data_IF_655730751472
#
_entry.id   IF_655730751472
#
_cell.length_a   1.000
_cell.length_b   1.000
_cell.length_c   1.000
_cell.angle_alpha   90.00
_cell.angle_beta   90.00
_cell.angle_gamma   90.00
#
_symmetry.space_group_name_H-M   'P 1'
#
loop_
_entity.id
_entity.type
_entity.pdbx_description
1 polymer ?
#
# COMPACT_ATOMS: atom_id res chain seq x y z
N UNK A 1 51.45 -29.17 -3.64
CA UNK A 1 50.46 -29.51 -4.76
C UNK A 1 49.32 -29.41 -4.19
N UNK A 2 48.59 -28.88 -3.21
CA UNK A 2 47.62 -27.96 -2.56
C UNK A 2 46.68 -27.03 -2.73
N UNK A 3 48.11 -25.74 -2.69
CA UNK A 3 47.70 -24.58 -2.52
C UNK A 3 47.10 -24.00 -3.99
N UNK A 4 47.46 -24.69 -5.05
CA UNK A 4 47.32 -24.02 -6.76
C UNK A 4 45.78 -24.68 -6.45
N UNK A 5 44.74 -25.54 -5.74
CA UNK A 5 43.50 -25.96 -6.13
C UNK A 5 43.06 -25.10 -5.38
N UNK A 6 43.48 -24.20 -4.36
CA UNK A 6 41.86 -23.26 -3.42
C UNK A 6 42.07 -22.52 -4.10
N UNK A 7 43.41 -22.03 -4.71
CA UNK A 7 43.27 -20.57 -5.58
C UNK A 7 42.24 -20.56 -6.89
N UNK A 8 42.12 -21.81 -7.29
CA UNK A 8 41.28 -21.69 -8.37
C UNK A 8 40.01 -21.94 -7.87
N UNK A 9 39.34 -22.78 -7.05
CA UNK A 9 38.01 -22.60 -6.69
C UNK A 9 37.65 -21.51 -5.73
N UNK A 10 38.53 -20.54 -5.53
CA UNK A 10 38.17 -19.16 -5.40
C UNK A 10 37.56 -18.03 -6.13
N UNK A 11 38.59 -18.53 -7.67
CA UNK A 11 38.78 -17.59 -8.74
C UNK A 11 37.03 -17.80 -9.40
N UNK A 12 36.63 -19.52 -9.43
CA UNK A 12 35.26 -20.13 -9.98
C UNK A 12 34.42 -18.91 -8.92
N UNK A 13 34.30 -19.21 -8.01
CA UNK A 13 33.25 -18.55 -7.18
C UNK A 13 33.11 -16.79 -7.12
N UNK A 14 34.29 -16.46 -7.25
CA UNK A 14 34.26 -14.73 -7.88
C UNK A 14 33.35 -14.72 -8.98
N UNK A 15 33.65 -15.95 -10.10
CA UNK A 15 33.42 -15.40 -10.86
C UNK A 15 31.83 -15.86 -11.55
N UNK A 16 31.07 -16.35 -10.90
CA UNK A 16 30.12 -17.42 -10.40
C UNK A 16 29.19 -15.74 -10.04
N UNK A 17 29.62 -15.15 -8.73
CA UNK A 17 29.37 -14.05 -8.04
C UNK A 17 28.93 -12.87 -9.05
N UNK A 18 29.96 -12.82 -9.63
CA UNK A 18 30.12 -11.57 -10.81
C UNK A 18 29.01 -12.15 -11.79
N UNK A 19 28.83 -12.62 -12.19
CA UNK A 19 27.59 -13.38 -13.17
C UNK A 19 26.35 -13.66 -12.29
N UNK A 20 26.19 -13.70 -11.72
CA UNK A 20 24.68 -13.83 -10.03
C UNK A 20 24.40 -12.39 -10.56
N UNK A 21 25.46 -11.48 -10.11
CA UNK A 21 25.24 -10.15 -9.59
C UNK A 21 24.54 -9.28 -11.25
N UNK A 22 25.05 -9.65 -12.55
CA UNK A 22 25.13 -9.69 -13.75
C UNK A 22 23.64 -10.02 -14.37
N UNK A 23 23.24 -10.84 -14.11
CA UNK A 23 22.03 -11.77 -14.23
C UNK A 23 20.41 -10.66 -13.56
N UNK A 24 21.30 -10.89 -12.10
CA UNK A 24 19.98 -9.97 -11.15
C UNK A 24 19.85 -8.46 -11.75
N UNK A 25 21.25 -7.84 -11.97
CA UNK A 25 21.24 -6.30 -12.88
C UNK A 25 20.54 -6.52 -13.79
N UNK A 26 20.23 -7.45 -15.07
CA UNK A 26 19.92 -7.30 -16.01
C UNK A 26 18.09 -7.50 -16.15
N UNK A 27 17.72 -8.67 -15.43
CA UNK A 27 16.23 -8.60 -14.34
C UNK A 27 15.43 -7.43 -14.28
N UNK A 28 16.30 -6.90 -13.37
CA UNK A 28 16.03 -5.60 -12.72
C UNK A 28 15.97 -4.67 -13.93
N UNK A 29 16.82 -4.12 -14.59
CA UNK A 29 16.66 -3.61 -16.44
C UNK A 29 15.43 -3.75 -16.87
N UNK A 30 15.38 -5.18 -17.00
CA UNK A 30 14.04 -5.33 -18.45
C UNK A 30 12.77 -4.89 -17.32
N UNK A 31 12.68 -5.49 -15.93
CA UNK A 31 11.57 -4.88 -15.35
C UNK A 31 11.07 -3.56 -15.57
N UNK A 32 12.01 -2.63 -15.23
CA UNK A 32 11.98 -1.17 -14.82
C UNK A 32 12.10 -0.64 -16.43
N UNK A 33 12.69 -1.54 -17.81
CA UNK A 33 11.95 -1.21 -19.23
C UNK A 33 10.42 -1.40 -19.43
N UNK A 34 10.21 -2.81 -18.87
CA UNK A 34 8.54 -2.94 -19.05
C UNK A 34 7.50 -2.55 -18.62
N UNK A 35 8.16 -1.66 -17.35
CA UNK A 35 7.29 -0.61 -16.61
C UNK A 35 7.19 0.58 -17.02
N UNK A 36 8.26 1.37 -17.61
CA UNK A 36 8.53 2.30 -18.42
C UNK A 36 7.94 2.73 -20.19
N UNK A 37 7.76 1.01 -20.50
CA UNK A 37 7.01 0.50 -21.32
C UNK A 37 5.73 1.03 -21.62
N UNK A 38 5.20 0.01 -20.34
CA UNK A 38 3.86 0.48 -20.20
C UNK A 38 3.16 1.68 -19.91
N UNK A 39 4.01 2.63 -19.41
CA UNK A 39 4.19 4.09 -18.76
C UNK A 39 3.55 4.80 -20.24
N UNK A 40 4.41 4.32 -21.19
CA UNK A 40 4.56 4.77 -22.76
C UNK A 40 3.35 4.90 -23.45
N UNK A 41 2.72 4.03 -23.22
CA UNK A 41 1.38 3.70 -24.22
C UNK A 41 0.40 4.19 -23.35
N UNK A 42 0.72 4.98 -22.30
CA UNK A 42 -0.72 5.60 -22.14
C UNK A 42 -0.44 6.84 -22.57
N UNK A 43 -1.34 7.05 -23.76
CA UNK A 43 -1.91 7.97 -24.21
C UNK A 43 -2.04 9.13 -23.92
N UNK A 44 -2.42 10.38 -23.92
CA UNK A 44 -3.00 11.07 -22.95
C UNK A 44 -4.65 11.48 -23.86
N UNK A 45 -5.34 10.70 -23.20
CA UNK A 45 -6.42 10.71 -23.59
C UNK A 45 -7.36 11.88 -22.69
N UNK A 46 -7.77 12.82 -23.74
CA UNK A 46 -8.56 13.99 -22.69
C UNK A 46 -8.89 14.07 -21.80
N UNK A 47 -8.26 14.53 -20.73
CA UNK A 47 -9.40 14.22 -19.94
C UNK A 47 -10.95 14.67 -19.85
N UNK A 48 -12.07 14.34 -20.07
CA UNK A 48 -13.28 14.53 -19.87
C UNK A 48 -13.52 14.31 -18.50
N UNK A 49 -14.10 14.88 -17.70
CA UNK A 49 -14.99 14.98 -16.76
C UNK A 49 -15.37 13.71 -16.20
N UNK A 50 -15.77 12.59 -16.35
CA UNK A 50 -15.79 11.21 -16.25
C UNK A 50 -15.44 11.17 -14.99
N UNK A 51 -16.42 10.35 -14.17
CA UNK A 51 -16.31 10.00 -12.98
C UNK A 51 -15.90 8.64 -12.73
N UNK A 52 -14.96 8.05 -12.19
CA UNK A 52 -15.21 6.35 -12.24
C UNK A 52 -16.52 6.04 -11.40
N UNK A 53 -17.08 4.97 -11.28
CA UNK A 53 -18.14 4.17 -10.94
C UNK A 53 -17.70 3.04 -9.72
N UNK A 54 -16.17 3.17 -10.12
CA UNK A 54 -15.04 1.71 -9.12
C UNK A 54 -14.36 2.14 -9.62
N UNK A 55 -13.24 2.07 -8.28
CA UNK A 55 -12.05 2.29 -7.78
C UNK A 55 -11.38 0.94 -7.88
N UNK A 56 -10.28 0.46 -8.06
CA UNK A 56 -9.56 -0.16 -7.02
C UNK A 56 -7.97 0.04 -6.94
N UNK A 57 -7.80 0.64 -5.46
CA UNK A 57 -6.67 0.99 -4.87
C UNK A 57 -5.78 -0.37 -4.44
N UNK A 58 -4.58 0.36 -4.98
CA UNK A 58 -3.34 -1.28 -4.54
C UNK A 58 -1.89 -0.74 -4.17
N UNK A 59 -1.46 -0.29 -2.99
CA UNK A 59 -0.73 0.38 -2.45
C UNK A 59 0.45 -0.23 -1.48
N UNK A 60 1.51 0.68 -1.15
CA UNK A 60 1.96 0.12 0.61
C UNK A 60 1.97 1.15 1.56
N UNK A 61 2.06 0.62 2.59
CA UNK A 61 1.84 1.38 3.62
C UNK A 61 2.71 1.04 4.81
N UNK A 62 2.46 2.61 5.72
CA UNK A 62 3.72 2.59 6.44
C UNK A 62 2.87 2.69 7.72
N UNK A 63 2.54 1.82 8.72
CA UNK A 63 2.01 2.45 9.95
C UNK A 63 3.03 2.63 11.26
N UNK A 64 2.52 3.59 11.96
CA UNK A 64 3.46 3.37 13.18
C UNK A 64 2.47 4.07 14.15
N UNK A 65 3.34 2.56 15.01
CA UNK A 65 1.67 2.50 16.54
C UNK A 65 2.99 2.99 17.61
N UNK A 66 1.91 3.52 18.24
CA UNK A 66 2.68 4.72 19.47
C UNK A 66 1.87 3.79 20.51
N UNK A 67 2.49 2.91 21.82
CA UNK A 67 1.38 2.31 22.44
C UNK A 67 2.80 2.66 23.70
N UNK A 68 1.87 3.39 25.16
CA UNK A 68 2.56 3.60 26.68
C UNK A 68 4.40 4.28 26.43
N UNK A 69 4.54 4.43 25.33
CA UNK A 69 6.17 5.41 24.86
C UNK A 69 6.73 4.46 24.23
N UNK A 70 6.61 3.47 24.25
CA UNK A 70 6.83 3.12 22.47
C UNK A 70 6.74 2.99 21.85
N UNK A 71 7.32 3.12 20.36
CA UNK A 71 6.68 3.39 19.07
C UNK A 71 7.43 1.96 18.32
N UNK A 72 6.45 1.22 17.81
CA UNK A 72 6.69 0.24 16.51
C UNK A 72 6.56 0.91 15.26
N UNK A 73 6.89 0.16 14.25
CA UNK A 73 6.85 0.60 13.26
C UNK A 73 6.45 -0.67 12.11
N UNK A 74 5.49 -0.89 11.66
CA UNK A 74 4.79 -1.44 10.68
C UNK A 74 4.76 -1.74 9.10
N UNK A 75 5.49 -2.09 8.77
CA UNK A 75 5.34 -2.12 6.73
C UNK A 75 4.73 -3.53 6.31
N UNK A 76 3.57 -2.64 5.14
CA UNK A 76 2.46 -3.72 4.60
C UNK A 76 1.95 -3.03 3.21
N UNK A 77 1.00 -3.80 3.33
CA UNK A 77 0.70 -2.91 1.73
C UNK A 77 -1.39 -3.15 2.00
N UNK A 78 -1.71 -2.12 1.37
CA UNK A 78 -3.15 -2.43 1.32
C UNK A 78 -4.39 -2.62 -0.04
N UNK A 79 -5.13 -2.89 0.17
CA UNK A 79 -5.85 -2.78 -1.13
C UNK A 79 -7.27 -2.12 -0.84
N UNK A 80 -8.24 -1.31 -1.64
CA UNK A 80 -9.09 -0.80 -1.52
C UNK A 80 -9.89 -0.79 -2.80
N UNK A 81 -11.25 -1.17 -2.91
CA UNK A 81 -12.50 -1.17 -3.27
C UNK A 81 -13.46 -0.26 -3.34
N UNK A 82 -13.52 0.48 -3.86
CA UNK A 82 -14.37 1.94 -4.00
C UNK A 82 -15.63 2.03 -5.09
N UNK A 83 -17.05 1.97 -4.91
CA UNK A 83 -17.99 2.49 -5.61
C UNK A 83 -18.40 3.96 -5.16
N UNK A 84 -18.46 4.65 -6.61
CA UNK A 84 -18.75 6.01 -6.38
C UNK A 84 -20.22 6.07 -6.78
N UNK A 85 -21.37 6.22 -6.19
CA UNK A 85 -22.94 6.38 -7.06
C UNK A 85 -23.01 7.90 -6.95
N UNK A 86 -22.17 8.47 -6.81
CA UNK A 86 -22.06 10.04 -7.19
C UNK A 86 -20.86 10.94 -7.32
N UNK A 87 -20.28 12.05 -8.39
CA UNK A 87 -19.35 12.53 -8.28
C UNK A 87 -18.60 12.91 -6.59
N UNK A 88 -19.42 13.08 -5.80
CA UNK A 88 -18.62 13.33 -4.48
C UNK A 88 -18.64 12.25 -3.51
N UNK A 89 -19.17 11.36 -3.42
CA UNK A 89 -19.39 10.64 -2.50
C UNK A 89 -18.99 9.28 -3.07
N UNK A 90 -18.43 8.34 -2.46
CA UNK A 90 -17.55 6.97 -2.54
C UNK A 90 -18.42 6.09 -1.20
N UNK A 91 -18.18 4.56 -1.57
CA UNK A 91 -18.33 3.61 -0.34
C UNK A 91 -17.08 2.47 -0.21
N UNK A 92 -16.39 2.74 0.34
CA UNK A 92 -14.56 1.68 0.74
C UNK A 92 -14.81 0.49 1.39
N UNK A 93 -14.54 -0.34 0.67
CA UNK A 93 -13.79 -1.61 1.39
C UNK A 93 -12.47 -1.59 1.37
N UNK A 94 -11.67 -1.61 2.53
CA UNK A 94 -10.23 -1.26 3.06
C UNK A 94 -9.70 -2.69 3.23
N UNK A 95 -8.41 -3.35 2.60
CA UNK A 95 -7.99 -4.30 3.73
C UNK A 95 -6.45 -4.70 2.95
N UNK A 96 -5.91 -4.46 4.43
CA UNK A 96 -4.73 -4.35 4.72
C UNK A 96 -3.71 -5.41 5.34
N UNK A 97 -2.35 -5.66 5.07
CA UNK A 97 -1.91 -6.53 6.38
C UNK A 97 -0.03 -5.90 6.34
N UNK A 98 0.10 -5.72 7.33
CA UNK A 98 1.18 -5.22 8.32
C UNK A 98 1.85 -6.20 9.07
N UNK A 99 3.20 -6.06 8.81
CA UNK A 99 4.10 -6.55 9.72
C UNK A 99 5.21 -5.98 10.15
N UNK A 100 5.90 -6.78 11.29
CA UNK A 100 6.63 -5.61 11.73
C UNK A 100 8.17 -6.73 11.78
N UNK A 101 9.62 -6.02 11.42
CA UNK A 101 10.47 -6.86 11.79
C UNK A 101 11.53 -6.68 12.99
N UNK A 102 11.07 -5.92 13.76
CA UNK A 102 11.92 -5.72 14.77
C UNK A 102 11.90 -6.60 15.81
N UNK A 103 12.81 -7.92 15.34
CA UNK A 103 12.32 -8.59 16.47
C UNK A 103 11.47 -9.69 17.27
N UNK A 104 10.33 -9.12 16.67
CA UNK A 104 9.05 -9.98 16.67
C UNK A 104 8.14 -10.05 15.22
N UNK A 105 8.31 -11.28 15.24
CA UNK A 105 7.17 -10.97 13.97
C UNK A 105 5.76 -11.68 14.79
N UNK A 106 5.60 -10.13 14.47
CA UNK A 106 4.03 -9.56 14.58
C UNK A 106 3.49 -9.55 13.27
N UNK A 107 2.08 -9.77 12.81
CA UNK A 107 1.24 -9.49 11.85
C UNK A 107 -0.57 -8.83 12.48
N UNK A 108 -0.53 -7.76 11.37
CA UNK A 108 -2.06 -7.61 11.46
C UNK A 108 -2.67 -7.51 10.40
N UNK A 109 -3.41 -8.22 10.08
CA UNK A 109 -4.39 -7.89 9.16
C UNK A 109 -5.61 -6.97 9.62
N UNK A 110 -6.32 -5.76 8.51
CA UNK A 110 -7.59 -4.97 9.04
C UNK A 110 -8.25 -5.35 7.93
N UNK A 111 -9.80 -5.02 7.96
CA UNK A 111 -10.66 -4.72 7.04
C UNK A 111 -11.17 -4.50 7.94
N UNK A 112 -11.81 -2.59 6.99
CA UNK A 112 -12.76 -2.13 6.89
C UNK A 112 -13.74 -1.44 6.33
N UNK A 113 -14.36 -0.94 6.07
CA UNK A 113 -15.39 -0.15 5.16
C UNK A 113 -16.06 1.04 5.89
N UNK A 114 -16.42 2.09 4.60
CA UNK A 114 -17.12 3.54 5.23
C UNK A 114 -17.29 4.24 4.33
N UNK A 115 -18.08 5.21 4.45
CA UNK A 115 -17.71 6.41 3.90
C UNK A 115 -16.41 7.23 3.18
N UNK A 116 -16.29 7.88 1.55
CA UNK A 116 -15.16 8.75 1.06
C UNK A 116 -15.79 9.96 0.58
N UNK A 117 -15.51 10.86 0.93
CA UNK A 117 -15.93 12.16 0.35
C UNK A 117 -14.43 12.31 -0.95
N UNK A 118 -15.01 12.96 -2.07
CA UNK A 118 -13.95 12.84 -2.87
C UNK A 118 -14.37 14.47 -3.32
N UNK A 119 -13.15 14.92 -3.63
CA UNK A 119 -13.40 16.57 -4.04
C UNK A 119 -12.70 16.62 -5.73
N UNK A 120 -13.67 16.29 -6.43
CA UNK A 120 -13.60 16.33 -8.04
C UNK A 120 -13.79 17.49 -8.57
N UNK A 121 -12.77 18.48 -8.68
CA UNK A 121 -13.11 19.49 -9.36
C UNK A 121 -12.56 19.39 -11.11
N UNK A 122 -12.54 20.40 -11.85
CA UNK A 122 -11.73 20.53 -13.51
C UNK A 122 -10.53 19.83 -13.59
N UNK A 123 -9.49 19.96 -12.59
CA UNK A 123 -8.18 19.03 -12.85
C UNK A 123 -7.49 17.66 -12.37
N UNK A 124 -6.71 17.26 -12.62
CA UNK A 124 -6.41 15.73 -12.59
C UNK A 124 -5.60 15.41 -11.25
N UNK A 125 -6.35 16.88 -10.05
CA UNK A 125 -6.20 15.96 -8.63
C UNK A 125 -7.89 15.68 -8.23
N UNK A 126 -7.44 14.65 -7.40
CA UNK A 126 -8.56 14.64 -6.63
C UNK A 126 -8.38 14.33 -5.17
N UNK A 127 -8.52 15.44 -4.25
CA UNK A 127 -8.44 15.05 -2.99
C UNK A 127 -9.52 14.35 -2.40
N UNK A 128 -9.44 13.44 -1.21
CA UNK A 128 -10.82 12.61 -0.75
C UNK A 128 -10.10 12.67 0.97
N UNK A 129 -11.53 12.50 1.57
CA UNK A 129 -11.41 12.02 2.88
C UNK A 129 -12.47 11.01 3.18
N UNK A 130 -11.78 10.19 4.25
CA UNK A 130 -12.60 9.20 4.76
C UNK A 130 -12.60 8.57 5.86
N UNK A 131 -13.56 7.70 6.51
CA UNK A 131 -14.04 7.32 7.49
C UNK A 131 -14.06 5.78 7.75
N UNK A 132 -13.00 4.91 7.58
CA UNK A 132 -13.57 3.46 7.82
C UNK A 132 -14.05 2.68 9.43
N UNK A 133 -15.02 1.82 9.53
CA UNK A 133 -15.15 1.11 10.49
C UNK A 133 -14.66 -0.27 10.22
N UNK A 134 -14.67 -1.13 11.33
CA UNK A 134 -13.93 -2.79 10.85
C UNK A 134 -13.11 -3.07 11.81
N UNK A 135 -12.69 -4.19 11.48
CA UNK A 135 -11.67 -4.50 12.55
C UNK A 135 -10.25 -5.20 12.41
N UNK A 136 -9.26 -4.95 13.27
CA UNK A 136 -8.12 -5.35 12.93
C UNK A 136 -7.68 -6.91 13.59
N UNK A 137 -6.82 -8.20 13.30
CA UNK A 137 -6.47 -8.76 13.86
C UNK A 137 -5.28 -9.63 13.59
N UNK A 138 -4.98 -9.92 14.97
CA UNK A 138 -3.58 -10.06 14.99
C UNK A 138 -3.34 -11.31 14.23
N UNK A 139 -1.69 -11.73 13.69
CA UNK A 139 -1.99 -12.78 13.26
C UNK A 139 -0.83 -13.73 13.87
N UNK A 140 -0.76 -13.64 15.77
CA UNK A 140 0.02 -14.43 16.37
C UNK A 140 -0.50 -15.42 16.80
N UNK A 141 0.17 -16.62 17.15
CA UNK A 141 -0.09 -17.81 18.05
C UNK A 141 -1.34 -17.78 19.00
N UNK A 142 -2.10 -16.54 19.30
CA UNK A 142 -3.04 -16.01 20.02
C UNK A 142 -3.88 -14.76 19.05
N UNK A 143 -4.85 -15.25 18.39
CA UNK A 143 -5.29 -14.46 17.45
C UNK A 143 -6.30 -13.49 18.20
N UNK A 144 -6.06 -11.93 18.46
CA UNK A 144 -6.58 -11.15 18.72
C UNK A 144 -7.36 -10.40 18.21
N UNK A 145 -8.96 -9.97 18.45
CA UNK A 145 -9.60 -9.57 17.30
C UNK A 145 -10.07 -7.85 18.06
N UNK A 146 -10.17 -6.91 17.08
CA UNK A 146 -9.38 -5.47 17.91
C UNK A 146 -10.83 -4.95 17.25
N UNK A 147 -11.67 -3.82 17.51
CA UNK A 147 -12.34 -2.71 16.84
C UNK A 147 -11.37 -1.85 15.83
N UNK A 148 -11.18 -1.57 15.03
CA UNK A 148 -10.46 -1.04 14.21
C UNK A 148 -11.17 0.74 13.34
N UNK A 149 -11.12 1.66 13.35
CA UNK A 149 -11.04 2.68 12.65
C UNK A 149 -10.33 3.67 12.29
N UNK A 150 -10.37 3.66 10.82
CA UNK A 150 -9.39 5.26 10.40
C UNK A 150 -10.50 6.63 10.00
N UNK A 151 -9.08 7.71 10.46
CA UNK A 151 -9.91 8.98 10.23
C UNK A 151 -9.10 9.13 9.27
N UNK A 152 -9.07 9.82 7.66
CA UNK A 152 -7.57 10.33 6.78
C UNK A 152 -8.66 10.69 5.32
N UNK A 153 -7.43 10.77 5.02
CA UNK A 153 -7.40 11.25 3.16
C UNK A 153 -6.65 10.94 2.76
N UNK A 154 -6.39 11.22 1.72
CA UNK A 154 -5.58 11.30 0.30
C UNK A 154 -5.73 12.09 -1.01
N UNK A 155 -4.74 12.17 -1.77
CA UNK A 155 -4.68 12.56 -3.33
C UNK A 155 -4.84 11.77 -4.18
N UNK A 156 -5.55 11.61 -5.04
CA UNK A 156 -5.41 10.59 -6.38
C UNK A 156 -4.93 11.80 -7.50
N UNK A 157 -4.11 11.37 -8.11
CA UNK A 157 -3.52 12.12 -9.75
C UNK A 157 -3.61 11.23 -10.89
N UNK A 158 -4.89 11.94 -11.74
CA UNK A 158 -5.27 11.17 -12.53
C UNK A 158 -4.25 11.12 -13.65
N UNK A 159 -3.81 9.77 -14.37
CA UNK A 159 -2.53 10.06 -15.40
C UNK A 159 -3.72 9.65 -16.54
N UNK A 160 -4.39 8.54 -16.47
CA UNK A 160 -5.51 8.21 -17.66
C UNK A 160 -6.75 7.87 -17.25
N UNK A 161 -7.44 8.30 -18.10
CA UNK A 161 -9.16 7.81 -17.67
C UNK A 161 -9.07 6.73 -16.86
N UNK A 162 -8.41 5.72 -16.94
CA UNK A 162 -8.35 4.44 -16.22
C UNK A 162 -7.10 3.76 -14.83
N UNK A 163 -6.51 5.09 -15.01
CA UNK A 163 -5.26 4.94 -14.44
C UNK A 163 -5.12 6.07 -13.29
N UNK A 164 -5.02 6.19 -12.08
CA UNK A 164 -4.71 7.60 -11.21
C UNK A 164 -3.44 6.30 -10.32
N UNK A 165 -2.26 7.78 -10.05
CA UNK A 165 -1.69 7.59 -8.97
C UNK A 165 -2.13 7.76 -7.09
N UNK A 166 -1.71 7.43 -6.38
CA UNK A 166 -1.86 7.78 -5.33
C UNK A 166 -0.68 8.04 -4.46
N UNK A 167 -0.23 9.76 -4.17
CA UNK A 167 1.28 9.79 -3.93
C UNK A 167 1.52 10.04 -2.30
N UNK A 168 0.03 10.10 -1.54
CA UNK A 168 -0.09 9.64 -0.45
C UNK A 168 -1.74 9.86 0.14
N UNK A 169 -1.49 9.17 0.66
CA UNK A 169 -2.57 8.72 1.92
C UNK A 169 -2.22 8.94 3.22
N UNK A 170 -3.16 9.67 4.28
CA UNK A 170 -2.53 10.18 5.27
C UNK A 170 -3.61 9.41 6.60
N UNK A 171 -3.47 8.67 7.36
CA UNK A 171 -4.70 8.29 8.06
C UNK A 171 -4.56 7.98 9.37
N UNK A 172 -5.09 8.53 10.48
CA UNK A 172 -5.07 8.30 11.81
C UNK A 172 -5.91 6.90 11.59
N UNK A 173 -5.29 5.86 12.84
CA UNK A 173 -5.56 4.75 12.59
C UNK A 173 -5.89 3.91 13.96
N UNK A 174 -6.84 4.04 14.96
CA UNK A 174 -7.30 4.10 16.23
C UNK A 174 -8.05 2.33 16.10
N UNK A 175 -7.13 1.21 17.31
CA UNK A 175 -7.42 0.06 17.70
C UNK A 175 -7.83 0.01 18.80
N UNK A 176 -8.97 -0.72 18.97
CA UNK A 176 -9.28 -1.24 20.73
C UNK A 176 -9.37 -2.54 20.40
N UNK A 177 -8.33 -2.45 21.43
CA UNK A 177 -8.52 -4.46 22.18
C UNK A 177 -9.25 -4.69 22.99
N UNK A 178 -10.01 -5.74 23.10
CA UNK A 178 -11.27 -5.67 24.17
C UNK A 178 -10.63 -6.92 25.53
N UNK A 179 -9.89 -6.44 25.75
CA UNK A 179 -9.11 -7.03 27.13
C UNK A 179 -9.01 -6.63 28.06
N UNK A 180 -9.88 -5.81 28.90
CA UNK A 180 -10.57 -4.97 29.70
C UNK A 180 -9.54 -4.22 30.36
N UNK A 181 -8.60 -3.92 30.08
CA UNK A 181 -7.49 -2.54 30.12
C UNK A 181 -7.60 -1.89 29.22
N UNK A 182 -7.86 -0.61 29.31
CA UNK A 182 -8.24 0.55 28.11
C UNK A 182 -7.17 0.77 27.59
N UNK A 183 -6.55 -0.68 26.58
CA UNK A 183 -5.81 -0.23 25.54
C UNK A 183 -6.45 0.48 24.04
N UNK A 184 -6.21 1.71 23.79
CA UNK A 184 -6.49 2.64 22.92
C UNK A 184 -5.27 2.75 21.97
N UNK A 185 -5.16 2.07 20.98
CA UNK A 185 -3.97 2.59 20.67
C UNK A 185 -4.20 3.57 19.21
N UNK A 186 -3.41 4.94 19.52
CA UNK A 186 -3.34 5.99 18.68
C UNK A 186 -1.81 5.63 17.68
N UNK A 187 -2.59 5.43 16.43
CA UNK A 187 -1.51 4.99 15.06
C UNK A 187 -1.78 6.16 13.84
N UNK A 188 -0.77 6.15 13.25
CA UNK A 188 -1.10 6.88 11.73
C UNK A 188 -0.17 5.92 10.66
N UNK A 189 -1.27 5.63 9.65
CA UNK A 189 -0.96 4.99 8.75
C UNK A 189 -0.78 5.94 7.36
N UNK A 190 0.44 5.87 7.09
CA UNK A 190 0.81 6.90 5.48
C UNK A 190 0.99 5.50 4.10
N UNK A 191 0.59 5.59 3.25
CA UNK A 191 0.55 5.14 2.20
C UNK A 191 0.57 5.79 0.70
N UNK A 192 1.49 4.84 -0.21
CA UNK A 192 1.24 5.61 -1.42
C UNK A 192 1.10 4.26 -2.52
N UNK A 193 0.29 4.23 -3.21
CA UNK A 193 -0.04 3.45 -4.60
C UNK A 193 -0.55 3.73 -6.21
N UNK A 194 -0.92 2.82 -6.30
CA UNK A 194 -2.37 2.53 -8.06
C UNK A 194 -3.12 2.92 -7.32
N UNK A 195 -4.10 3.31 -8.41
CA UNK A 195 -5.40 3.34 -8.21
C UNK A 195 -6.32 3.23 -10.26
N UNK A 196 -6.72 1.43 -10.72
CA UNK A 196 -7.34 1.67 -11.28
C UNK A 196 -9.00 2.13 -11.37
N UNK A 197 -9.13 2.57 -12.42
CA UNK A 197 -10.69 3.56 -12.69
C UNK A 197 -11.39 2.61 -13.26
N UNK A 198 -12.89 1.96 -13.15
CA UNK A 198 -14.11 1.39 -14.11
C UNK A 198 -15.23 2.48 -14.38
N UNK A 199 -15.61 2.38 -15.20
CA UNK A 199 -17.15 2.76 -15.34
C UNK A 199 -17.26 4.35 -14.98
N UNK A 200 -17.35 4.96 -16.40
CA UNK A 200 -17.30 6.20 -16.64
C UNK A 200 -18.96 6.18 -16.54
N UNK A 201 -19.39 7.83 -15.69
CA UNK A 201 -20.41 8.28 -15.88
C UNK A 201 -20.29 9.76 -16.24
#
# INVERSE_FOLDING_TARGET
MCECRHAEKDRHMERLHLWLKKLVALSLVDILAALLGIFAIAVPARAQNETPRIEVYGGYDYVRVSDLGDSYNFNGGSGQFAYNPNRWLGIVGDFGGYYTSDGFHAGVLSYMAGPRVNFRGHGKMTPFAQVLLGAARSVDNSPLNAFAMTVGGGLDYKISQHFAIRPVQAEYFLTKFSDGASDRQNNFRYGAGVVFQFGTR
#
